data_IF_207613729388
#
_entry.id   IF_207613729388
#
_cell.length_a   1.000
_cell.length_b   1.000
_cell.length_c   1.000
_cell.angle_alpha   90.00
_cell.angle_beta   90.00
_cell.angle_gamma   90.00
#
_symmetry.space_group_name_H-M   'P 1'
#
loop_
_entity.id
_entity.type
_entity.pdbx_description
1 polymer ?
#
# COMPACT_ATOMS: atom_id res chain seq x y z
N UNK A 1 20.34 23.98 16.67
CA UNK A 1 18.81 23.39 16.64
C UNK A 1 18.53 23.02 15.26
N UNK A 2 19.36 22.84 14.11
CA UNK A 2 19.44 22.19 12.76
C UNK A 2 19.14 20.68 13.08
N UNK A 3 19.98 20.43 13.56
CA UNK A 3 20.43 19.00 14.04
C UNK A 3 19.52 18.04 14.95
N UNK A 4 18.37 18.89 15.80
CA UNK A 4 17.53 18.05 16.97
C UNK A 4 16.33 18.01 16.00
N UNK A 5 16.14 18.80 15.10
CA UNK A 5 14.75 18.57 14.37
C UNK A 5 14.84 18.04 13.12
N UNK A 6 15.96 17.51 12.60
CA UNK A 6 16.90 16.76 11.80
C UNK A 6 16.25 15.26 12.31
N UNK A 7 17.05 14.90 13.45
CA UNK A 7 17.10 13.84 14.32
C UNK A 7 15.42 13.46 14.43
N UNK A 8 14.86 14.34 15.23
CA UNK A 8 13.61 14.28 15.35
C UNK A 8 12.56 13.62 14.42
N UNK A 9 13.29 14.00 13.22
CA UNK A 9 12.32 14.02 11.92
C UNK A 9 12.47 13.00 11.36
N UNK A 10 13.90 12.67 11.50
CA UNK A 10 14.51 11.06 10.76
C UNK A 10 13.83 9.97 11.70
N UNK A 11 13.89 10.25 13.32
CA UNK A 11 12.98 9.62 14.16
C UNK A 11 11.72 9.06 13.49
N UNK A 12 10.75 9.94 13.47
CA UNK A 12 9.33 9.88 13.37
C UNK A 12 9.35 9.37 11.88
N UNK A 13 10.29 9.59 10.86
CA UNK A 13 9.66 9.12 9.58
C UNK A 13 10.69 7.45 9.82
N UNK A 14 11.32 7.05 10.99
CA UNK A 14 10.94 5.24 10.81
C UNK A 14 10.93 4.80 12.30
N UNK A 15 9.88 5.78 12.74
CA UNK A 15 9.55 4.99 13.62
C UNK A 15 7.79 4.16 13.58
N UNK A 16 7.47 4.71 12.78
CA UNK A 16 6.17 4.01 11.96
C UNK A 16 6.50 1.98 11.55
N UNK A 17 7.66 2.54 10.52
CA UNK A 17 7.73 1.00 9.95
C UNK A 17 8.93 -0.31 11.27
N UNK A 18 9.27 0.90 12.20
CA UNK A 18 10.23 0.35 13.75
C UNK A 18 9.61 -0.48 14.32
N UNK A 19 8.29 0.63 14.81
CA UNK A 19 7.11 -0.19 15.67
C UNK A 19 6.25 -1.25 15.14
N UNK A 20 6.26 -1.29 13.79
CA UNK A 20 5.84 -2.31 12.64
C UNK A 20 6.08 -3.36 12.83
N UNK A 21 7.87 -3.35 12.20
CA UNK A 21 8.66 -4.46 12.68
C UNK A 21 8.29 -5.22 14.04
N UNK A 22 8.84 -4.22 14.97
CA UNK A 22 8.55 -4.53 16.41
C UNK A 22 7.46 -5.54 16.73
N UNK A 23 6.30 -4.92 16.24
CA UNK A 23 4.53 -5.85 16.22
C UNK A 23 4.96 -6.75 15.58
N UNK A 24 5.56 -7.10 14.26
CA UNK A 24 5.29 -8.36 13.68
C UNK A 24 6.11 -9.29 13.93
N UNK A 25 7.81 -9.17 14.62
CA UNK A 25 8.15 -9.65 15.17
C UNK A 25 7.47 -10.33 16.48
N UNK A 26 6.75 -9.95 16.93
CA UNK A 26 5.90 -10.58 18.21
C UNK A 26 4.59 -11.43 17.56
N UNK A 27 4.47 -11.44 16.87
CA UNK A 27 3.24 -11.73 16.41
C UNK A 27 3.06 -13.17 15.40
N UNK A 28 3.96 -12.92 14.15
CA UNK A 28 3.84 -14.34 13.27
C UNK A 28 4.90 -14.01 12.79
N UNK A 29 6.21 -15.17 12.61
CA UNK A 29 7.08 -15.52 11.43
C UNK A 29 6.68 -14.93 10.14
N UNK A 30 5.52 -15.58 9.57
CA UNK A 30 4.87 -15.87 8.73
C UNK A 30 4.75 -13.73 7.97
N UNK A 31 4.10 -12.89 8.74
CA UNK A 31 3.89 -12.13 8.18
C UNK A 31 5.24 -10.96 8.30
N UNK A 32 6.61 -11.57 9.00
CA UNK A 32 7.45 -11.23 9.34
C UNK A 32 8.12 -11.21 7.58
N UNK A 33 8.32 -12.52 7.48
CA UNK A 33 8.03 -13.04 5.80
C UNK A 33 8.04 -12.07 4.76
N UNK A 34 6.22 -11.99 4.94
CA UNK A 34 6.08 -11.10 3.75
C UNK A 34 5.80 -10.07 4.04
N UNK A 35 6.30 -8.94 4.73
CA UNK A 35 7.11 -7.12 5.09
C UNK A 35 8.76 -7.30 4.38
N UNK A 36 9.10 -8.74 4.73
CA UNK A 36 10.77 -8.83 3.80
C UNK A 36 10.25 -8.93 2.71
N UNK A 37 9.65 -9.31 2.22
CA UNK A 37 9.04 -9.37 0.44
C UNK A 37 8.91 -8.92 -0.19
N UNK A 38 8.46 -8.04 0.48
CA UNK A 38 6.71 -6.65 -0.03
C UNK A 38 8.43 -5.72 -0.40
N UNK A 39 9.10 -5.42 1.07
CA UNK A 39 10.19 -4.50 0.68
C UNK A 39 11.10 -4.59 -0.26
N UNK A 40 11.43 -5.90 -0.47
CA UNK A 40 12.10 -6.73 -1.40
C UNK A 40 11.49 -6.02 -2.94
N UNK A 41 10.26 -6.34 -3.07
CA UNK A 41 9.56 -6.10 -4.47
C UNK A 41 9.90 -4.62 -4.91
N UNK A 42 9.28 -3.67 -3.44
CA UNK A 42 9.58 -2.17 -3.67
C UNK A 42 10.68 -2.26 -4.12
N UNK A 43 11.98 -2.69 -3.58
CA UNK A 43 13.26 -1.97 -4.23
C UNK A 43 13.72 -2.54 -5.45
N UNK A 44 13.18 -3.81 -5.84
CA UNK A 44 13.84 -3.68 -6.99
C UNK A 44 12.57 -3.66 -8.24
N UNK A 45 11.52 -3.05 -8.08
CA UNK A 45 10.63 -2.27 -9.06
C UNK A 45 11.56 -0.59 -8.83
N UNK A 46 12.31 0.13 -8.07
CA UNK A 46 12.80 1.27 -7.69
C UNK A 46 14.01 0.74 -8.58
N UNK A 47 15.06 -0.20 -8.41
CA UNK A 47 16.24 -0.38 -8.84
C UNK A 47 16.09 -0.76 -11.07
N UNK A 48 14.86 -1.32 -11.31
CA UNK A 48 14.43 -1.44 -12.57
C UNK A 48 14.27 0.04 -13.48
N UNK A 49 13.44 0.94 -12.52
CA UNK A 49 13.50 2.25 -13.21
C UNK A 49 14.66 3.22 -13.14
N UNK A 50 15.55 3.10 -12.14
CA UNK A 50 16.79 3.81 -11.77
C UNK A 50 17.42 2.95 -13.17
N UNK A 51 17.58 1.81 -13.55
CA UNK A 51 18.50 1.48 -14.68
C UNK A 51 18.08 2.19 -15.78
N UNK A 52 17.03 2.45 -15.75
CA UNK A 52 16.66 2.49 -17.62
C UNK A 52 16.76 4.23 -17.46
N UNK A 53 16.36 5.27 -15.91
CA UNK A 53 17.07 6.29 -16.02
C UNK A 53 18.56 6.35 -16.81
N UNK A 54 19.18 5.73 -16.10
CA UNK A 54 20.76 5.62 -16.45
C UNK A 54 20.88 5.10 -17.80
N UNK A 55 20.19 4.13 -18.29
CA UNK A 55 20.53 3.64 -19.53
C UNK A 55 20.04 4.67 -20.77
N UNK A 56 18.93 5.16 -20.61
CA UNK A 56 17.91 6.28 -21.52
C UNK A 56 18.54 7.91 -21.31
N UNK A 57 19.55 8.03 -20.30
CA UNK A 57 20.21 9.52 -19.81
C UNK A 57 19.25 10.39 -19.89
N UNK A 58 18.02 10.14 -18.93
CA UNK A 58 17.06 10.63 -19.45
C UNK A 58 16.63 12.01 -18.45
N UNK A 59 15.97 13.34 -19.37
CA UNK A 59 16.25 14.33 -19.02
C UNK A 59 15.24 15.00 -17.97
N UNK A 60 13.72 14.37 -18.14
CA UNK A 60 12.27 14.91 -18.05
C UNK A 60 12.25 14.25 -16.23
N UNK A 61 12.69 14.44 -15.41
CA UNK A 61 12.58 13.95 -13.85
C UNK A 61 11.15 14.08 -13.40
N UNK A 62 10.35 14.36 -14.06
CA UNK A 62 8.71 14.58 -13.58
C UNK A 62 8.43 13.34 -14.33
N UNK A 63 8.36 12.85 -15.40
CA UNK A 63 8.09 11.94 -16.00
C UNK A 63 8.62 10.39 -15.40
N UNK A 64 9.64 10.67 -14.68
CA UNK A 64 10.66 9.27 -14.39
C UNK A 64 9.85 8.83 -12.94
N UNK A 65 9.66 9.79 -12.19
CA UNK A 65 9.31 10.13 -10.78
C UNK A 65 7.89 9.39 -11.24
N UNK A 66 6.97 9.96 -11.88
CA UNK A 66 5.82 9.29 -12.22
C UNK A 66 5.68 7.70 -12.51
N UNK A 67 6.82 7.40 -13.41
CA UNK A 67 7.07 5.97 -14.11
C UNK A 67 7.50 5.19 -12.85
N UNK A 68 8.21 5.68 -11.74
CA UNK A 68 8.94 5.10 -11.12
C UNK A 68 7.33 4.36 -9.59
N UNK A 69 6.61 5.74 -9.72
CA UNK A 69 5.30 5.41 -8.60
C UNK A 69 4.14 4.47 -9.44
N UNK A 70 4.11 4.50 -10.72
CA UNK A 70 3.37 3.31 -11.56
C UNK A 70 4.23 2.10 -11.79
N UNK A 71 5.50 1.96 -11.62
CA UNK A 71 6.08 0.22 -11.64
C UNK A 71 5.89 0.18 -10.23
N UNK A 72 5.66 0.71 -8.82
CA UNK A 72 5.98 0.08 -7.79
C UNK A 72 4.03 0.08 -7.57
N UNK A 73 2.97 0.72 -8.13
CA UNK A 73 1.95 0.31 -8.45
C UNK A 73 1.51 -1.50 -8.68
N UNK A 74 2.51 -1.63 -10.16
CA UNK A 74 1.85 -2.74 -10.53
C UNK A 74 2.75 -3.94 -9.61
N UNK A 75 3.97 -3.24 -8.99
CA UNK A 75 4.88 -4.39 -8.36
C UNK A 75 3.57 -4.75 -7.28
N UNK A 76 2.99 -3.73 -6.60
CA UNK A 76 2.41 -3.95 -5.56
C UNK A 76 0.88 -4.70 -5.67
N UNK A 77 0.57 -4.46 -6.98
CA UNK A 77 -0.52 -5.29 -7.36
C UNK A 77 -0.63 -6.60 -7.53
N UNK A 78 0.96 -7.07 -8.31
CA UNK A 78 1.17 -8.57 -8.48
C UNK A 78 2.43 -8.98 -7.11
N UNK A 79 1.98 -8.64 -5.99
CA UNK A 79 2.40 -8.70 -5.27
C UNK A 79 1.20 -9.27 -4.29
N UNK A 80 0.04 -9.08 -4.40
CA UNK A 80 -1.32 -9.54 -3.65
C UNK A 80 -1.79 -10.72 -4.96
N UNK A 81 -1.64 -10.57 -6.16
CA UNK A 81 -2.30 -11.19 -6.96
C UNK A 81 -1.29 -12.89 -6.57
N UNK A 82 0.48 -12.73 -6.81
CA UNK A 82 0.68 -13.84 -6.41
C UNK A 82 0.57 -14.25 -4.57
N UNK A 83 0.81 -13.27 -3.90
CA UNK A 83 0.15 -13.79 -2.42
C UNK A 83 -1.22 -14.70 -2.61
N UNK A 84 -1.71 -14.31 -2.64
CA UNK A 84 -3.55 -15.06 -3.14
C UNK A 84 -3.66 -16.29 -4.08
N UNK A 85 -2.78 -16.18 -5.04
CA UNK A 85 -2.36 -17.72 -5.89
C UNK A 85 -1.65 -18.24 -5.15
N UNK A 86 -0.56 -17.94 -4.03
CA UNK A 86 -0.09 -19.12 -3.05
C UNK A 86 -0.43 -19.69 -1.92
N UNK A 87 -1.31 -18.38 -1.45
CA UNK A 87 -2.26 -19.10 -0.70
C UNK A 87 -3.71 -19.93 -0.89
N UNK A 88 -3.83 -19.87 -2.46
CA UNK A 88 -4.93 -21.32 -2.90
C UNK A 88 -4.09 -22.15 -3.34
N UNK A 89 -3.13 -21.79 -3.43
CA UNK A 89 -2.31 -23.52 -3.62
C UNK A 89 -2.02 -24.50 -2.58
N UNK A 90 -1.99 -23.91 -1.27
CA UNK A 90 -1.55 -24.30 -0.06
C UNK A 90 -2.69 -24.83 0.91
N UNK A 91 -3.93 -23.61 0.40
CA UNK A 91 -4.96 -23.97 1.62
C UNK A 91 -5.88 -25.01 1.55
N UNK A 92 -5.05 -26.01 0.63
CA UNK A 92 -5.48 -27.30 1.53
C UNK A 92 -5.36 -27.72 2.95
N UNK A 93 -4.56 -27.24 3.60
CA UNK A 93 -4.11 -27.23 4.85
C UNK A 93 -4.08 -26.84 6.29
N UNK A 94 -3.69 -25.24 5.79
CA UNK A 94 -3.59 -24.17 6.34
C UNK A 94 -4.57 -22.67 6.63
N UNK A 95 -5.45 -22.34 6.74
CA UNK A 95 -6.25 -21.02 6.85
C UNK A 95 -6.38 -19.93 8.01
N UNK A 96 -4.97 -19.65 7.71
CA UNK A 96 -4.51 -19.04 9.55
C UNK A 96 -4.12 -17.32 8.69
N UNK A 97 -4.42 -17.11 7.62
CA UNK A 97 -3.68 -16.25 7.04
C UNK A 97 -4.93 -14.80 6.99
N UNK A 98 -5.36 -14.05 7.82
CA UNK A 98 -6.20 -12.84 7.02
C UNK A 98 -5.59 -11.75 6.72
N UNK A 99 -6.41 -11.39 5.41
CA UNK A 99 -5.90 -10.67 4.60
C UNK A 99 -5.71 -9.05 5.15
N UNK A 100 -6.43 -8.64 6.51
CA UNK A 100 -6.05 -7.74 7.05
C UNK A 100 -4.55 -7.56 7.71
N UNK A 101 -4.13 -8.66 8.40
CA UNK A 101 -2.44 -8.62 9.04
C UNK A 101 -1.79 -8.75 7.71
N UNK A 102 -1.73 -9.40 6.76
CA UNK A 102 -0.80 -9.98 5.36
C UNK A 102 -0.69 -8.45 4.90
N UNK A 103 -1.55 -7.87 4.40
CA UNK A 103 -1.88 -6.59 3.85
C UNK A 103 -1.30 -5.29 4.46
N UNK A 104 -0.86 -5.32 5.83
CA UNK A 104 -0.50 -4.42 6.94
C UNK A 104 0.75 -4.58 6.94
N UNK A 105 1.44 -6.37 6.93
CA UNK A 105 2.70 -6.88 6.65
C UNK A 105 3.57 -5.72 5.47
N UNK A 106 2.92 -6.07 4.63
CA UNK A 106 3.48 -6.08 3.90
C UNK A 106 3.23 -4.50 3.35
N UNK A 107 2.79 -3.88 3.86
CA UNK A 107 3.05 -1.84 3.62
C UNK A 107 3.57 -1.92 4.25
N UNK A 108 3.46 -2.44 5.81
CA UNK A 108 5.17 -2.00 6.84
C UNK A 108 6.76 -2.49 5.77
N UNK A 109 6.08 -3.41 5.24
CA UNK A 109 7.62 -3.75 4.34
C UNK A 109 8.01 -2.66 3.52
N UNK A 110 7.41 -2.34 2.81
CA UNK A 110 7.30 -1.13 2.15
C UNK A 110 7.75 0.13 2.45
N UNK A 111 6.67 0.86 3.19
CA UNK A 111 6.98 1.34 4.23
C UNK A 111 8.64 1.72 4.83
N UNK A 112 9.18 0.80 5.46
CA UNK A 112 10.40 0.21 5.84
C UNK A 112 11.60 0.93 4.60
N UNK A 113 11.34 0.11 3.72
CA UNK A 113 12.26 0.08 2.39
C UNK A 113 12.25 1.58 1.88
N UNK A 114 11.00 2.02 1.60
CA UNK A 114 11.27 3.39 1.13
C UNK A 114 11.46 4.49 2.13
N UNK A 115 11.56 4.17 3.22
CA UNK A 115 12.24 5.22 4.64
C UNK A 115 13.80 4.76 4.50
N UNK A 116 14.25 3.81 4.23
CA UNK A 116 15.17 3.25 4.04
C UNK A 116 16.42 4.24 2.92
N UNK A 117 15.32 4.04 1.84
CA UNK A 117 16.00 5.08 0.44
C UNK A 117 16.01 6.45 0.83
N UNK A 118 14.73 7.59 1.34
CA UNK A 118 14.84 8.58 1.47
C UNK A 118 15.86 8.57 2.58
N UNK A 119 16.16 8.03 3.56
CA UNK A 119 17.06 8.66 4.51
C UNK A 119 18.47 8.11 4.42
N UNK A 120 18.59 7.05 4.08
CA UNK A 120 19.75 6.46 4.16
C UNK A 120 20.95 6.66 3.09
N UNK A 121 20.63 7.74 2.34
CA UNK A 121 21.25 8.76 1.75
C UNK A 121 22.12 9.76 1.80
N UNK A 122 21.81 9.77 3.50
CA UNK A 122 22.35 11.14 4.18
C UNK A 122 23.18 12.21 3.49
N UNK A 123 21.74 12.75 2.51
CA UNK A 123 21.65 13.90 1.79
C UNK A 123 20.19 14.59 1.63
N UNK A 124 19.90 14.66 3.05
CA UNK A 124 18.36 16.27 2.61
C UNK A 124 19.11 17.14 2.88
N UNK A 125 19.02 17.83 1.82
CA UNK A 125 19.21 19.85 2.18
C UNK A 125 17.67 20.32 2.84
N UNK A 126 16.26 19.23 3.07
CA UNK A 126 15.27 19.82 3.59
C UNK A 126 14.67 18.45 4.65
N UNK A 127 15.42 18.15 5.97
CA UNK A 127 15.11 16.74 6.46
C UNK A 127 13.93 16.92 7.10
N UNK A 128 13.33 17.95 7.67
CA UNK A 128 11.89 17.72 7.73
C UNK A 128 10.68 17.53 6.81
N UNK A 129 10.78 18.34 5.96
CA UNK A 129 10.30 18.37 4.53
C UNK A 129 10.00 16.72 4.35
N UNK A 130 11.27 15.86 4.06
CA UNK A 130 11.58 14.86 3.33
C UNK A 130 11.11 13.98 4.77
N UNK A 131 11.41 14.03 6.14
CA UNK A 131 10.46 13.04 6.93
C UNK A 131 8.54 13.45 6.88
N UNK A 132 8.59 14.89 6.41
CA UNK A 132 7.11 14.68 7.11
C UNK A 132 6.11 14.07 5.36
N UNK A 133 7.21 14.20 4.39
CA UNK A 133 6.67 13.41 3.20
C UNK A 133 6.88 11.91 3.19
N UNK A 134 8.18 11.10 3.80
CA UNK A 134 7.72 9.74 3.79
C UNK A 134 7.27 9.68 4.88
N UNK A 135 6.84 10.02 6.37
CA UNK A 135 5.05 10.16 7.34
C UNK A 135 4.16 10.04 5.93
N UNK A 136 4.12 10.55 5.01
CA UNK A 136 2.83 10.31 4.49
C UNK A 136 3.16 9.44 3.39
N UNK A 137 4.24 9.00 2.83
CA UNK A 137 4.20 8.13 1.84
C UNK A 137 4.02 6.42 2.46
N UNK A 138 4.80 6.77 4.11
CA UNK A 138 4.61 5.67 4.72
C UNK A 138 3.10 5.33 4.86
N UNK A 139 2.11 5.92 5.35
CA UNK A 139 0.60 5.97 5.89
C UNK A 139 -0.29 5.64 4.45
N UNK A 140 0.51 6.28 3.36
CA UNK A 140 0.07 6.09 2.14
C UNK A 140 -0.14 4.17 1.36
N UNK A 141 1.26 3.94 2.04
CA UNK A 141 1.71 2.43 1.39
C UNK A 141 0.80 1.53 2.57
N UNK A 142 0.76 1.83 3.09
CA UNK A 142 -0.11 1.12 4.14
C UNK A 142 -1.75 0.97 3.85
N UNK A 143 -2.06 2.13 3.73
CA UNK A 143 -3.84 2.07 3.47
C UNK A 143 -3.72 1.71 1.75
N UNK A 144 -2.59 1.94 0.68
CA UNK A 144 -2.95 1.53 -0.41
C UNK A 144 -2.92 -0.38 -0.63
N UNK A 145 -1.91 -0.82 0.23
CA UNK A 145 -1.96 -1.95 0.38
C UNK A 145 -3.04 -2.86 0.93
N UNK A 146 -3.39 -2.29 1.80
CA UNK A 146 -5.37 -2.80 2.40
C UNK A 146 -6.39 -2.65 1.65
N UNK A 147 -6.58 -1.50 0.60
CA UNK A 147 -7.10 -1.03 -0.95
C UNK A 147 -6.95 -2.13 -1.45
N UNK A 148 -5.62 -2.40 -2.12
CA UNK A 148 -5.32 -3.50 -3.09
C UNK A 148 -5.97 -4.80 -2.67
N UNK A 149 -5.37 -5.49 -1.24
CA UNK A 149 -6.30 -6.75 -0.64
C UNK A 149 -7.54 -6.45 -0.93
N UNK A 150 -8.46 -5.47 -0.38
CA UNK A 150 -9.82 -5.29 -0.70
C UNK A 150 -10.26 -5.18 -2.62
N UNK A 151 -9.53 -4.57 -3.12
CA UNK A 151 -9.62 -4.23 -4.82
C UNK A 151 -9.77 -5.90 -5.41
N UNK A 152 -9.01 -6.69 -5.26
CA UNK A 152 -8.94 -7.97 -5.63
C UNK A 152 -9.88 -8.54 -4.37
N UNK A 153 -11.15 -9.44 -4.81
CA UNK A 153 -10.85 -10.69 -3.92
C UNK A 153 -10.75 -11.79 -3.69
N UNK A 154 -10.78 -13.07 -2.73
CA UNK A 154 -10.07 -14.01 -2.80
C UNK A 154 -11.18 -15.25 -3.61
N UNK A 155 -12.44 -14.83 -4.20
CA UNK A 155 -13.53 -15.59 -4.43
C UNK A 155 -14.29 -15.60 -5.87
N UNK A 156 -13.55 -14.53 -6.61
CA UNK A 156 -13.92 -14.23 -7.98
C UNK A 156 -12.73 -14.97 -8.84
N UNK A 157 -13.02 -16.06 -9.37
CA UNK A 157 -12.55 -16.79 -9.75
C UNK A 157 -12.97 -16.77 -11.61
N UNK A 158 -13.97 -15.99 -11.39
CA UNK A 158 -15.15 -16.13 -12.47
C UNK A 158 -15.25 -14.56 -13.10
N UNK A 159 -14.66 -13.65 -12.61
CA UNK A 159 -15.15 -12.46 -13.15
C UNK A 159 -14.04 -11.47 -12.75
N UNK A 160 -12.81 -11.81 -13.40
CA UNK A 160 -11.57 -10.30 -12.56
C UNK A 160 -11.75 -9.36 -12.60
N UNK A 161 -13.09 -8.88 -12.98
CA UNK A 161 -12.73 -7.16 -13.36
C UNK A 161 -14.42 -6.54 -12.91
N UNK A 162 -14.85 -7.11 -11.86
CA UNK A 162 -15.62 -6.16 -11.49
C UNK A 162 -15.52 -4.92 -11.39
N UNK A 163 -16.51 -4.06 -11.94
CA UNK A 163 -16.38 -2.37 -11.89
C UNK A 163 -15.75 -1.88 -10.95
N UNK A 164 -16.59 -2.64 -9.12
CA UNK A 164 -15.88 -1.89 -8.21
C UNK A 164 -14.41 -2.11 -8.08
N UNK A 165 -13.68 -3.15 -8.03
CA UNK A 165 -12.56 -4.03 -7.91
C UNK A 165 -11.62 -3.17 -8.80
N UNK A 166 -12.02 -2.52 -10.57
CA UNK A 166 -11.32 -2.15 -11.39
C UNK A 166 -11.06 -0.74 -10.38
N UNK A 167 -12.69 0.19 -10.05
CA UNK A 167 -12.39 1.50 -9.74
C UNK A 167 -11.43 1.25 -8.38
N UNK A 168 -11.11 0.39 -7.37
CA UNK A 168 -10.59 0.62 -6.28
C UNK A 168 -9.07 0.98 -6.82
N UNK A 169 -8.88 -0.25 -7.71
CA UNK A 169 -7.38 -0.22 -8.55
C UNK A 169 -7.04 1.08 -8.81
N UNK A 170 -8.14 1.78 -9.37
CA UNK A 170 -7.49 3.07 -10.20
C UNK A 170 -7.52 4.18 -8.79
N UNK A 171 -8.13 4.07 -7.95
CA UNK A 171 -8.09 4.77 -6.50
C UNK A 171 -6.64 4.90 -6.35
N UNK A 172 -6.58 3.81 -5.94
CA UNK A 172 -4.96 3.35 -5.41
C UNK A 172 -3.60 3.88 -6.58
N UNK A 173 -4.18 3.80 -7.66
CA UNK A 173 -2.63 4.31 -8.50
C UNK A 173 -3.11 5.65 -8.45
N UNK A 174 -4.22 5.96 -8.66
CA UNK A 174 -4.41 7.20 -8.68
C UNK A 174 -3.51 8.18 -7.53
N UNK A 175 -3.80 7.61 -6.53
CA UNK A 175 -3.66 8.27 -5.34
C UNK A 175 -1.88 8.50 -4.97
N UNK A 176 -1.32 7.50 -5.90
CA UNK A 176 -0.10 7.10 -5.65
C UNK A 176 0.81 8.17 -6.60
N UNK A 177 0.30 8.05 -7.52
CA UNK A 177 0.32 9.61 -8.49
C UNK A 177 0.34 10.59 -8.24
N UNK A 178 -0.64 10.94 -7.18
CA UNK A 178 -1.14 12.24 -7.46
C UNK A 178 0.07 12.90 -6.28
N UNK A 179 0.19 11.81 -5.05
CA UNK A 179 1.33 11.88 -4.45
C UNK A 179 2.34 12.20 -4.75
N UNK A 180 3.00 11.61 -5.96
CA UNK A 180 4.80 11.74 -6.71
C UNK A 180 4.46 12.96 -7.44
N UNK A 181 3.16 13.21 -7.95
CA UNK A 181 3.58 14.27 -8.91
C UNK A 181 3.31 16.10 -7.83
N UNK A 182 2.78 15.83 -6.72
CA UNK A 182 2.70 16.89 -5.62
C UNK A 182 3.85 16.62 -4.82
N UNK A 183 4.77 15.96 -4.88
CA UNK A 183 6.42 15.87 -4.62
C UNK A 183 7.28 16.59 -5.08
N UNK A 184 7.24 16.52 -6.54
CA UNK A 184 7.92 17.20 -7.35
C UNK A 184 7.26 18.95 -7.85
N UNK A 185 6.28 19.22 -7.45
CA UNK A 185 5.68 20.50 -7.42
C UNK A 185 6.32 21.46 -6.81
N UNK A 186 6.96 20.98 -5.33
CA UNK A 186 6.92 21.46 -4.13
C UNK A 186 8.40 21.95 -3.85
N UNK A 187 9.52 23.00 -4.63
CA UNK A 187 10.50 22.90 -4.28
C UNK A 187 10.52 23.29 -2.57
N UNK A 188 11.95 22.64 -2.30
CA UNK A 188 12.56 22.71 -1.03
C UNK A 188 12.64 24.02 -0.37
N UNK A 189 13.19 24.68 -1.03
CA UNK A 189 13.52 26.14 -0.87
C UNK A 189 12.14 26.91 -0.72
N UNK A 190 10.93 26.84 -0.36
CA UNK A 190 9.98 27.64 -0.11
C UNK A 190 9.36 27.09 1.80
N UNK A 191 9.84 27.49 2.55
CA UNK A 191 10.01 27.56 3.69
C UNK A 191 8.55 27.32 4.46
N UNK A 192 7.66 28.18 3.68
CA UNK A 192 6.31 28.21 4.42
C UNK A 192 5.19 27.01 3.03
N UNK A 193 6.05 26.27 2.34
CA UNK A 193 4.95 25.46 1.37
C UNK A 193 5.43 24.15 2.33
N UNK A 194 6.49 24.33 2.70
CA UNK A 194 6.55 22.62 3.27
C UNK A 194 6.16 22.08 4.69
N UNK A 195 5.48 23.28 5.24
CA UNK A 195 4.42 23.38 6.61
C UNK A 195 3.20 22.40 5.98
N UNK A 196 2.82 22.83 4.75
CA UNK A 196 1.09 22.89 3.89
C UNK A 196 1.52 21.76 3.04
N UNK A 197 2.38 21.26 2.67
CA UNK A 197 2.47 20.15 1.80
C UNK A 197 1.82 18.56 2.13
N UNK A 198 2.16 18.49 4.00
CA UNK A 198 1.54 17.52 5.16
C UNK A 198 -0.20 17.28 4.24
N UNK A 199 -0.74 18.43 4.43
CA UNK A 199 -2.45 18.66 4.39
C UNK A 199 -2.78 17.85 3.52
N UNK A 200 -2.60 17.99 2.35
CA UNK A 200 -2.62 17.10 0.64
C UNK A 200 -2.31 15.77 0.93
N UNK A 201 -1.56 15.29 1.59
CA UNK A 201 -0.92 14.05 1.61
C UNK A 201 -2.10 13.49 2.30
N UNK A 202 -1.96 14.30 3.95
CA UNK A 202 -3.05 13.75 4.71
C UNK A 202 -4.38 13.46 4.76
N UNK A 203 -4.89 14.44 3.93
CA UNK A 203 -6.32 14.58 3.68
C UNK A 203 -6.86 12.95 2.38
N UNK A 204 -5.72 12.95 1.58
CA UNK A 204 -5.58 12.07 0.79
C UNK A 204 -5.69 10.40 1.65
N UNK A 205 -4.58 10.53 2.48
CA UNK A 205 -4.30 9.11 3.31
C UNK A 205 -5.91 8.87 4.12
N UNK A 206 -6.17 10.21 4.79
CA UNK A 206 -7.71 10.16 5.39
C UNK A 206 -8.96 9.88 4.26
N UNK A 207 -8.73 10.39 2.86
CA UNK A 207 -9.69 9.98 1.84
C UNK A 207 -9.54 8.29 1.79
N UNK A 208 -8.78 7.80 1.51
CA UNK A 208 -8.30 6.07 1.34
C UNK A 208 -8.68 6.18 2.75
N UNK A 209 -8.63 5.76 3.87
CA UNK A 209 -8.77 4.97 4.74
C UNK A 209 -10.43 5.52 5.29
N UNK A 210 -11.05 6.14 4.62
CA UNK A 210 -12.51 6.41 5.08
C UNK A 210 -13.24 5.57 3.80
N UNK A 211 -12.64 5.69 2.96
CA UNK A 211 -13.46 5.06 1.48
C UNK A 211 -12.84 3.23 2.09
N UNK A 212 -11.56 3.01 2.14
CA UNK A 212 -11.88 1.44 3.22
C UNK A 212 -13.13 1.07 3.95
N UNK A 213 -12.96 2.20 5.12
CA UNK A 213 -14.07 1.76 5.98
C UNK A 213 -15.56 1.69 5.40
N UNK A 214 -15.59 2.41 4.25
CA UNK A 214 -16.93 2.37 3.95
C UNK A 214 -17.46 1.10 3.12
N UNK A 215 -16.02 1.25 2.59
CA UNK A 215 -16.41 -0.38 1.66
C UNK A 215 -16.36 -1.82 2.23
N UNK A 216 -15.90 -1.69 3.97
CA UNK A 216 -15.71 -2.83 5.06
C UNK A 216 -16.89 -3.22 5.33
N UNK A 217 -18.23 -1.76 5.88
CA UNK A 217 -19.21 -1.78 5.97
C UNK A 217 -19.75 -2.53 5.01
N UNK A 218 -19.79 -2.04 3.70
CA UNK A 218 -20.70 -2.74 2.94
C UNK A 218 -20.39 -4.05 2.69
N UNK A 219 -19.29 -4.89 2.98
CA UNK A 219 -18.96 -6.05 2.67
C UNK A 219 -19.47 -6.90 4.21
N UNK A 220 -19.41 -6.19 4.96
CA UNK A 220 -20.36 -7.09 6.20
C UNK A 220 -21.70 -6.94 6.20
N UNK A 221 -22.60 -6.01 5.43
CA UNK A 221 -23.54 -6.10 5.35
C UNK A 221 -24.66 -7.08 4.14
N UNK A 222 -23.04 -7.31 3.09
CA UNK A 222 -23.60 -8.28 2.21
C UNK A 222 -23.22 -9.49 2.49
N UNK A 223 -22.77 -9.85 3.43
CA UNK A 223 -22.29 -10.96 4.28
C UNK A 223 -23.41 -11.71 5.27
N UNK A 224 -24.04 -10.54 5.70
CA UNK A 224 -25.09 -10.96 6.49
C UNK A 224 -26.25 -11.40 5.64
N UNK A 225 -27.12 -10.17 4.74
CA UNK A 225 -27.65 -10.65 3.65
C UNK A 225 -28.09 -11.99 2.99
N UNK A 226 -26.97 -12.29 2.53
CA UNK A 226 -26.64 -13.98 2.23
C UNK A 226 -26.57 -15.60 3.03
N UNK A 227 -26.51 -14.91 4.48
CA UNK A 227 -26.90 -15.86 5.57
C UNK A 227 -28.51 -16.12 5.94
N UNK A 228 -29.28 -14.97 5.16
CA UNK A 228 -30.48 -14.77 5.75
C UNK A 228 -31.53 -15.12 4.57
N UNK A 229 -31.02 -15.21 3.34
CA UNK A 229 -31.17 -15.84 1.95
C UNK A 229 -31.67 -17.20 2.52
N UNK A 230 -33.42 -17.71 2.82
CA UNK A 230 -33.59 -18.95 2.70
C UNK A 230 -32.94 -19.92 1.82
N UNK A 231 -32.31 -21.36 1.87
CA UNK A 231 -31.97 -22.27 1.04
C UNK A 231 -32.84 -22.13 -0.46
N UNK A 232 -32.63 -21.98 -1.40
CA UNK A 232 -33.64 -22.69 -2.46
C UNK A 232 -33.83 -23.96 -2.17
N UNK A 233 -34.88 -24.20 -2.03
CA UNK A 233 -35.38 -25.77 -1.81
C UNK A 233 -34.78 -26.33 -2.41
N UNK A 234 -34.00 -27.61 -2.45
CA UNK A 234 -33.14 -28.77 -2.78
C UNK A 234 -34.23 -29.52 -3.66
N UNK A 235 -34.11 -29.74 -4.88
CA UNK A 235 -34.78 -30.56 -5.96
C UNK A 235 -35.73 -31.94 -4.91
N UNK A 236 -35.06 -31.98 -4.33
CA UNK A 236 -35.38 -33.55 -3.24
C UNK A 236 -36.75 -33.07 -2.89
N UNK A 237 -37.11 -31.42 -2.38
CA UNK A 237 -38.23 -31.26 -1.57
C UNK A 237 -39.58 -30.74 -2.94
N UNK A 238 -39.61 -30.97 -4.08
CA UNK A 238 -40.61 -31.05 -5.08
C UNK A 238 -41.18 -32.44 -5.35
N UNK A 239 -40.91 -32.94 -5.07
CA UNK A 239 -41.30 -34.83 -5.44
C UNK A 239 -42.69 -35.11 -4.03
N UNK A 240 -42.59 -34.44 -2.97
CA UNK A 240 -43.83 -34.78 -2.23
C UNK A 240 -45.10 -33.56 -1.99
N UNK A 241 -45.85 -33.49 -3.40
CA UNK A 241 -46.89 -32.93 -3.00
C UNK A 241 -47.86 -34.18 -4.42
#
# INVERSE_FOLDING_TARGET
>A
MLTIVTFAAAVCGLLIPLVGICILLNSRAQLMLIAVISGFIWFISVTIIALFFVLLEAKILTLWALLTALLQECARLGSVLLYRKLTDMVAGSYNDFNDTSTALAAGIGYAATHSVAIFGSGSTECPVAAAMLALCFQLLDLILFRLAFLAIPVRERIDPISKKSTLLTCIVIASHLLATAGTIAIPCKTSSCVASVPLPFLALALASATLYLNLKEVRSLHHFRTLDSPHPPTAAELDDE
#
